data_IF_533089862917
#
_entry.id   IF_533089862917
#
_cell.length_a   1.000
_cell.length_b   1.000
_cell.length_c   1.000
_cell.angle_alpha   90.00
_cell.angle_beta   90.00
_cell.angle_gamma   90.00
#
_symmetry.space_group_name_H-M   'P 1'
#
loop_
_entity.id
_entity.type
_entity.pdbx_description
1 polymer ?
#
# COMPACT_ATOMS: atom_id res chain seq x y z
N UNK A 1 -29.18 -24.43 16.50
CA UNK A 1 -28.03 -24.41 15.86
C UNK A 1 -27.56 -25.06 14.51
N UNK A 2 -28.45 -25.51 13.49
CA UNK A 2 -27.82 -24.68 12.13
C UNK A 2 -28.27 -23.60 11.68
N UNK A 3 -29.02 -22.91 11.86
CA UNK A 3 -29.35 -21.43 11.76
C UNK A 3 -28.24 -20.49 12.83
N UNK A 4 -27.60 -20.90 13.52
CA UNK A 4 -27.02 -20.24 14.12
C UNK A 4 -24.76 -20.48 13.11
N UNK A 5 -25.10 -21.57 13.24
CA UNK A 5 -23.87 -22.36 12.29
C UNK A 5 -23.88 -21.00 11.12
N UNK A 6 -25.08 -20.88 10.24
CA UNK A 6 -25.04 -20.16 9.18
C UNK A 6 -24.94 -19.01 9.09
N UNK A 7 -25.39 -18.23 9.93
CA UNK A 7 -25.14 -16.95 10.23
C UNK A 7 -23.51 -16.17 10.78
N UNK A 8 -22.65 -17.75 11.20
CA UNK A 8 -21.19 -17.75 11.87
C UNK A 8 -20.48 -17.72 10.03
N UNK A 9 -20.92 -18.87 9.76
CA UNK A 9 -20.68 -18.95 8.11
C UNK A 9 -20.47 -18.15 7.29
N UNK A 10 -21.84 -17.23 7.12
CA UNK A 10 -22.05 -16.00 6.26
C UNK A 10 -21.29 -14.85 6.78
N UNK A 11 -21.15 -14.62 8.37
CA UNK A 11 -20.20 -13.63 8.49
C UNK A 11 -18.86 -13.93 8.42
N UNK A 12 -18.09 -15.27 8.24
CA UNK A 12 -16.81 -15.68 8.10
C UNK A 12 -16.72 -15.59 6.37
N UNK A 13 -17.85 -15.64 5.73
CA UNK A 13 -17.36 -15.72 4.23
C UNK A 13 -17.44 -13.78 4.14
N UNK A 14 -18.05 -13.30 4.69
CA UNK A 14 -18.53 -11.80 3.99
C UNK A 14 -17.46 -10.96 4.54
N UNK A 15 -17.08 -11.61 5.78
CA UNK A 15 -15.12 -11.15 6.61
C UNK A 15 -14.08 -11.46 5.12
N UNK A 16 -14.13 -12.53 4.62
CA UNK A 16 -13.25 -12.88 4.03
C UNK A 16 -13.49 -12.22 2.30
N UNK A 17 -14.45 -11.97 1.93
CA UNK A 17 -14.86 -11.36 1.00
C UNK A 17 -14.58 -9.77 0.72
N UNK A 18 -14.27 -9.17 2.33
CA UNK A 18 -14.15 -8.05 2.46
C UNK A 18 -12.31 -7.62 2.77
N UNK A 19 -12.01 -8.90 3.27
CA UNK A 19 -10.51 -8.98 3.01
C UNK A 19 -9.65 -8.81 1.87
N UNK A 20 -10.31 -9.66 0.37
CA UNK A 20 -9.79 -9.38 -0.53
C UNK A 20 -9.97 -8.21 -0.86
N UNK A 21 -11.16 -7.38 -1.11
CA UNK A 21 -10.82 -6.20 -1.81
C UNK A 21 -9.87 -4.93 -0.65
N UNK A 22 -9.39 -5.43 0.56
CA UNK A 22 -8.96 -4.50 1.57
C UNK A 22 -7.90 -3.94 0.85
N UNK A 23 -6.80 -4.39 -0.11
CA UNK A 23 -5.83 -3.44 -0.60
C UNK A 23 -5.99 -2.18 -1.34
N UNK A 24 -7.01 -2.63 -2.29
CA UNK A 24 -7.36 -0.94 -2.94
C UNK A 24 -8.48 -0.54 -2.09
N UNK A 25 -9.01 -0.93 -1.27
CA UNK A 25 -9.84 0.10 -0.41
C UNK A 25 -8.90 0.50 0.53
N UNK A 26 -7.99 0.20 1.05
CA UNK A 26 -7.52 0.59 1.99
C UNK A 26 -6.27 1.90 1.09
N UNK A 27 -5.89 1.60 0.13
CA UNK A 27 -5.19 2.68 -0.80
C UNK A 27 -6.05 3.84 -0.89
N UNK A 28 -7.38 3.50 -1.05
CA UNK A 28 -8.62 4.28 -1.64
C UNK A 28 -8.64 5.50 -0.69
N UNK A 29 -8.32 5.07 0.35
CA UNK A 29 -8.36 5.40 1.55
C UNK A 29 -7.63 6.45 2.69
N UNK A 30 -6.30 6.30 1.92
CA UNK A 30 -4.81 6.83 2.71
C UNK A 30 -5.03 8.52 2.62
N UNK A 31 -5.60 9.14 1.00
CA UNK A 31 -5.84 10.07 1.52
C UNK A 31 -6.60 11.20 2.22
N UNK A 32 -7.62 10.51 3.00
CA UNK A 32 -8.44 10.74 4.18
C UNK A 32 -7.21 10.82 5.49
N UNK A 33 -7.18 9.50 5.86
CA UNK A 33 -6.39 8.57 6.55
C UNK A 33 -5.38 9.73 6.98
N UNK A 34 -4.54 9.95 6.07
CA UNK A 34 -2.77 10.26 6.49
C UNK A 34 -3.22 11.98 7.08
N UNK A 35 -3.89 12.99 6.43
CA UNK A 35 -4.51 13.76 6.90
C UNK A 35 -4.85 13.88 8.41
N UNK A 36 -5.57 12.86 8.46
CA UNK A 36 -6.32 12.95 10.24
C UNK A 36 -5.32 12.51 10.93
N UNK A 37 -4.54 11.51 10.91
CA UNK A 37 -3.37 11.26 11.47
C UNK A 37 -2.49 12.51 11.65
N UNK A 38 -2.00 12.81 10.82
CA UNK A 38 -1.28 14.17 10.60
C UNK A 38 -1.53 15.22 11.73
N UNK A 39 -3.11 15.27 11.91
CA UNK A 39 -3.19 16.55 12.87
C UNK A 39 -3.19 16.72 14.31
N UNK A 40 -2.57 15.15 14.89
CA UNK A 40 -1.90 15.23 15.87
C UNK A 40 -0.63 15.19 16.44
N UNK A 41 0.13 15.94 15.18
CA UNK A 41 1.11 15.87 15.04
C UNK A 41 1.61 17.32 14.63
N UNK A 42 0.84 18.04 13.76
CA UNK A 42 1.08 19.66 13.11
C UNK A 42 0.26 19.99 13.05
N UNK A 43 0.61 20.95 13.10
CA UNK A 43 -1.25 22.71 13.12
C UNK A 43 -0.48 23.34 11.60
N UNK A 44 -1.92 23.21 10.91
CA UNK A 44 -1.72 22.97 9.68
C UNK A 44 -3.26 24.42 9.92
N UNK A 45 -2.89 25.27 8.75
CA UNK A 45 -3.97 25.93 8.59
C UNK A 45 -4.85 25.78 7.60
N UNK A 46 -5.75 26.33 7.25
CA UNK A 46 -6.91 26.25 5.52
C UNK A 46 -6.25 26.30 4.63
N UNK A 47 -5.43 26.96 4.44
CA UNK A 47 -4.65 26.89 2.85
C UNK A 47 -3.28 25.88 2.76
N UNK A 48 -3.10 25.48 4.26
CA UNK A 48 -1.59 24.32 4.01
C UNK A 48 -2.42 23.01 4.13
N UNK A 49 -3.27 23.01 4.69
CA UNK A 49 -4.45 21.87 4.58
C UNK A 49 -5.02 21.25 3.26
N UNK A 50 -5.46 22.11 2.81
CA UNK A 50 -6.18 21.94 1.34
C UNK A 50 -4.68 21.87 -0.03
N UNK A 51 -3.76 22.66 0.72
CA UNK A 51 -2.29 22.25 -0.55
C UNK A 51 -1.49 20.72 0.11
N UNK A 52 -1.86 20.37 1.30
CA UNK A 52 -1.67 18.95 1.88
C UNK A 52 -3.03 17.90 0.76
N UNK A 53 -3.76 17.96 1.06
CA UNK A 53 -4.76 17.37 0.35
C UNK A 53 -5.12 16.80 -0.98
N UNK A 54 -4.41 18.40 -1.59
CA UNK A 54 -3.96 17.90 -2.83
C UNK A 54 -3.11 17.07 -3.43
N UNK A 55 -1.65 17.63 -3.08
CA UNK A 55 -0.61 16.99 -3.42
C UNK A 55 -0.65 15.78 -2.95
N UNK A 56 -1.05 15.49 -2.12
CA UNK A 56 -1.28 13.71 -0.97
C UNK A 56 -1.92 12.89 -2.43
N UNK A 57 -2.86 13.17 -2.54
CA UNK A 57 -4.38 12.65 -3.59
C UNK A 57 -3.46 12.05 -4.72
N UNK A 58 -2.76 13.28 -5.24
CA UNK A 58 -1.87 13.05 -6.64
C UNK A 58 -0.76 12.13 -6.06
N UNK A 59 -0.25 12.26 -5.35
CA UNK A 59 0.94 11.31 -5.28
C UNK A 59 0.73 9.79 -4.94
N UNK A 60 -0.76 10.00 -4.62
CA UNK A 60 -0.92 8.34 -4.42
C UNK A 60 -1.30 7.87 -5.35
N UNK A 61 -1.92 8.69 -5.89
CA UNK A 61 -2.21 8.03 -7.27
C UNK A 61 -1.31 7.48 -8.34
N UNK A 62 -0.38 8.75 -8.28
CA UNK A 62 0.82 8.01 -8.64
C UNK A 62 1.86 7.06 -8.51
N UNK A 63 1.41 6.99 -7.17
CA UNK A 63 2.55 5.67 -5.88
C UNK A 63 1.46 4.86 -6.74
N UNK A 64 0.40 4.40 -6.44
CA UNK A 64 -0.33 3.28 -6.97
C UNK A 64 -0.58 2.64 -8.98
N UNK A 65 -0.39 3.97 -9.38
CA UNK A 65 -0.19 3.28 -11.22
C UNK A 65 1.26 2.95 -11.55
N UNK A 66 2.25 3.48 -10.75
CA UNK A 66 3.54 3.15 -11.31
C UNK A 66 3.95 2.22 -10.37
N UNK A 67 4.09 1.81 -9.37
CA UNK A 67 4.29 1.04 -8.29
C UNK A 67 3.47 -0.13 -8.28
N UNK A 68 2.25 -0.40 -8.14
CA UNK A 68 1.83 -1.52 -7.50
C UNK A 68 1.27 -2.42 -8.06
N UNK A 69 1.99 -2.43 -9.37
CA UNK A 69 1.81 -3.15 -10.87
C UNK A 69 3.23 -3.97 -10.63
N UNK A 70 4.09 -3.22 -10.28
CA UNK A 70 5.94 -3.72 -10.65
C UNK A 70 5.78 -4.47 -8.94
N UNK A 71 5.57 -4.23 -7.68
CA UNK A 71 5.58 -4.87 -6.92
C UNK A 71 4.88 -6.00 -7.33
N UNK A 72 3.68 -6.04 -7.77
CA UNK A 72 2.85 -7.57 -7.96
C UNK A 72 3.49 -8.67 -8.80
N UNK A 73 3.82 -7.77 -9.84
CA UNK A 73 4.68 -8.61 -10.73
C UNK A 73 6.39 -9.14 -9.95
N UNK A 74 6.93 -8.48 -9.31
CA UNK A 74 8.15 -8.66 -8.42
C UNK A 74 8.00 -9.78 -7.77
N UNK A 75 6.90 -9.42 -6.87
CA UNK A 75 6.49 -10.74 -5.92
C UNK A 75 6.19 -11.89 -6.28
N UNK A 76 5.29 -12.36 -7.43
CA UNK A 76 5.57 -13.44 -8.48
C UNK A 76 6.28 -14.23 -8.58
N UNK A 77 7.57 -13.09 -9.10
CA UNK A 77 9.08 -13.31 -9.83
C UNK A 77 9.39 -13.88 -8.56
N UNK A 78 9.22 -13.21 -7.39
CA UNK A 78 10.21 -13.35 -5.73
C UNK A 78 9.59 -15.18 -5.30
N UNK A 79 8.53 -15.27 -5.40
CA UNK A 79 7.74 -16.13 -5.43
C UNK A 79 8.37 -17.62 -6.08
N UNK A 80 8.67 -17.66 -7.52
CA UNK A 80 9.08 -18.77 -7.97
C UNK A 80 10.63 -19.02 -7.79
N UNK A 81 11.26 -17.85 -7.78
CA UNK A 81 12.56 -17.91 -7.12
C UNK A 81 12.50 -18.69 -5.70
N UNK A 82 11.65 -18.57 -4.69
CA UNK A 82 11.02 -18.90 -3.89
C UNK A 82 11.05 -20.68 -3.64
N UNK A 83 10.38 -20.72 -4.67
CA UNK A 83 9.91 -22.60 -4.84
C UNK A 83 11.21 -23.10 -5.00
N UNK A 84 12.38 -22.65 -5.40
CA UNK A 84 13.52 -23.82 -5.61
C UNK A 84 14.12 -24.42 -4.63
N UNK A 85 14.96 -25.58 -5.03
CA UNK A 85 15.03 -26.55 -3.90
C UNK A 85 16.25 -26.00 -2.69
N UNK A 86 16.80 -25.11 -3.10
CA UNK A 86 18.08 -23.99 -2.21
C UNK A 86 17.93 -22.74 -2.86
N UNK A 87 17.66 -22.32 -1.80
CA UNK A 87 18.15 -20.88 -1.59
C UNK A 87 18.98 -20.28 -0.77
N UNK A 88 19.43 -19.32 -1.72
CA UNK A 88 20.66 -18.05 -0.42
C UNK A 88 20.57 -16.84 -0.55
N UNK A 89 21.03 -16.27 0.38
CA UNK A 89 20.66 -14.70 0.70
C UNK A 89 21.46 -13.49 -0.64
N UNK A 90 22.20 -14.23 -1.68
CA UNK A 90 22.29 -13.89 -2.73
C UNK A 90 21.26 -13.75 -3.86
N UNK A 91 20.48 -14.52 -3.74
CA UNK A 91 19.26 -14.87 -4.93
C UNK A 91 17.92 -13.66 -4.39
N UNK A 92 17.95 -13.64 -3.50
CA UNK A 92 17.17 -12.34 -2.69
C UNK A 92 17.49 -11.06 -2.59
N UNK A 93 18.86 -10.49 -3.19
CA UNK A 93 19.87 -9.32 -3.39
C UNK A 93 18.81 -8.46 -4.54
N UNK A 94 18.53 -9.06 -5.31
CA UNK A 94 17.79 -8.22 -6.97
C UNK A 94 16.67 -7.90 -6.24
N UNK A 95 15.68 -8.38 -5.25
CA UNK A 95 14.76 -7.96 -4.88
C UNK A 95 14.51 -6.86 -4.02
N UNK A 96 15.79 -6.83 -2.86
CA UNK A 96 15.85 -5.88 -1.76
C UNK A 96 16.72 -4.76 -2.95
N UNK A 97 17.57 -4.58 -3.83
CA UNK A 97 17.83 -3.69 -4.43
C UNK A 97 16.55 -2.58 -5.70
N UNK A 98 15.72 -4.01 -5.76
CA UNK A 98 14.64 -3.07 -6.75
C UNK A 98 14.00 -2.36 -5.25
N UNK A 99 13.54 -2.87 -4.23
CA UNK A 99 12.89 -2.21 -3.13
C UNK A 99 13.32 -0.99 -3.29
N UNK A 100 14.66 -1.07 -2.58
CA UNK A 100 15.49 0.29 -2.13
C UNK A 100 15.83 1.49 -3.53
N UNK A 101 15.12 0.97 -4.33
CA UNK A 101 15.42 1.86 -5.66
C UNK A 101 13.88 2.76 -5.86
N UNK A 102 12.80 1.73 -5.69
CA UNK A 102 11.07 2.32 -5.67
C UNK A 102 11.30 3.40 -4.17
N UNK A 103 12.18 3.01 -2.98
CA UNK A 103 11.74 3.86 -1.79
C UNK A 103 12.63 5.01 -2.37
N UNK A 104 13.71 5.12 -3.04
CA UNK A 104 14.62 6.49 -3.45
C UNK A 104 13.27 7.26 -4.13
N UNK A 105 12.57 6.63 -5.27
CA UNK A 105 11.98 7.70 -6.23
C UNK A 105 10.82 7.58 -5.23
N UNK A 106 10.43 7.43 -4.80
CA UNK A 106 9.11 7.91 -3.79
C UNK A 106 9.75 8.89 -3.04
N UNK A 107 10.58 8.97 -2.35
CA UNK A 107 10.99 9.59 -1.51
C UNK A 107 11.49 11.13 -2.10
N UNK A 108 12.31 11.03 -3.66
CA UNK A 108 12.15 11.90 -4.30
C UNK A 108 11.09 13.11 -4.86
N UNK A 109 10.25 11.67 -5.44
CA UNK A 109 8.85 12.42 -5.49
C UNK A 109 8.15 13.39 -4.22
N UNK A 110 8.48 12.75 -3.31
CA UNK A 110 7.86 13.43 -2.09
C UNK A 110 8.43 15.01 -1.59
N UNK A 111 10.15 14.83 -1.62
CA UNK A 111 10.79 15.84 -1.82
C UNK A 111 10.40 17.42 -2.56
N UNK A 112 10.04 16.79 -4.13
CA UNK A 112 9.40 17.99 -4.81
C UNK A 112 8.24 18.41 -4.38
N UNK A 113 7.31 17.43 -3.83
CA UNK A 113 6.10 18.09 -3.55
C UNK A 113 6.39 18.91 -2.42
N UNK A 114 6.81 19.14 -1.83
CA UNK A 114 7.33 20.07 -0.25
C UNK A 114 8.26 21.36 -0.55
N UNK A 115 8.79 21.32 -1.93
CA UNK A 115 9.67 22.87 -2.67
C UNK A 115 8.90 23.99 -2.97
#
# INVERSE_FOLDING_TARGET
MLSLARILLAGLFAAFVLGGCSVRMAYSQLDWLVPWYLRDYVMLDAGQRNLLDRQLSARLDWHCRTHLAEYAATLREAQTTLAADRIGSSDLLPYLARGEGWWREILAALEDDAR
#
